data_IF_364662739741
#
_entry.id   IF_364662739741
#
_cell.length_a   1.000
_cell.length_b   1.000
_cell.length_c   1.000
_cell.angle_alpha   90.00
_cell.angle_beta   90.00
_cell.angle_gamma   90.00
#
_symmetry.space_group_name_H-M   'P 1'
#
loop_
_entity.id
_entity.type
_entity.pdbx_description
1 polymer ?
#
# COMPACT_ATOMS: atom_id res chain seq x y z
N UNK A 1 -6.56 1.01 10.96
CA UNK A 1 -6.52 1.34 9.13
C UNK A 1 -7.27 2.34 9.02
N UNK A 2 -6.95 2.89 7.75
CA UNK A 2 -7.04 4.37 7.54
C UNK A 2 -7.45 4.07 5.99
N UNK A 3 -8.56 5.11 5.73
CA UNK A 3 -8.81 4.95 4.30
C UNK A 3 -9.59 6.20 3.51
N UNK A 4 -8.94 6.75 2.54
CA UNK A 4 -9.09 8.23 1.92
C UNK A 4 -9.80 7.54 0.25
N UNK A 5 -10.82 8.58 -0.22
CA UNK A 5 -10.93 8.52 -1.49
C UNK A 5 -10.35 9.86 -2.02
N UNK A 6 -10.16 9.87 -3.19
CA UNK A 6 -9.62 10.94 -3.97
C UNK A 6 -10.69 11.03 -5.26
N UNK A 7 -10.92 12.11 -5.54
CA UNK A 7 -11.98 11.98 -7.25
C UNK A 7 -10.81 12.87 -8.00
N UNK A 8 -10.17 11.35 -8.85
CA UNK A 8 -9.25 11.06 -9.74
C UNK A 8 -9.73 10.68 -10.77
N UNK A 9 -10.84 11.51 -11.69
CA UNK A 9 -11.21 10.93 -13.01
C UNK A 9 -9.81 11.17 -14.72
N UNK A 10 -9.11 11.32 -14.41
CA UNK A 10 -7.62 11.38 -15.57
C UNK A 10 -6.99 10.07 -14.67
N UNK A 11 -7.13 9.29 -13.97
CA UNK A 11 -5.46 9.00 -12.72
C UNK A 11 -5.94 8.00 -14.10
N UNK A 12 -3.98 8.05 -14.57
CA UNK A 12 -3.32 6.79 -15.01
C UNK A 12 -2.52 6.19 -13.23
N UNK A 13 -3.68 4.80 -13.38
CA UNK A 13 -3.86 3.90 -12.50
C UNK A 13 -2.03 3.47 -12.30
N UNK A 14 -1.51 2.60 -13.55
CA UNK A 14 -0.43 1.92 -13.52
C UNK A 14 0.39 2.82 -13.28
N UNK A 15 0.43 4.24 -13.63
CA UNK A 15 2.05 4.94 -13.50
C UNK A 15 1.97 5.39 -11.94
N UNK A 16 0.33 5.65 -11.51
CA UNK A 16 0.26 6.11 -9.75
C UNK A 16 1.04 4.64 -8.71
N UNK A 17 0.84 3.34 -9.47
CA UNK A 17 1.54 2.49 -8.71
C UNK A 17 2.90 2.57 -9.41
N UNK A 18 3.40 2.57 -10.32
CA UNK A 18 5.09 2.87 -10.12
C UNK A 18 5.50 3.68 -9.23
N UNK A 19 4.88 5.10 -9.38
CA UNK A 19 5.51 5.97 -9.16
C UNK A 19 5.31 5.55 -7.31
N UNK A 20 4.51 5.24 -6.97
CA UNK A 20 4.50 4.64 -5.44
C UNK A 20 5.87 3.48 -4.53
N UNK A 21 5.95 2.67 -5.66
CA UNK A 21 7.09 1.75 -5.79
C UNK A 21 8.24 2.11 -5.74
N UNK A 22 8.43 3.08 -6.60
CA UNK A 22 9.71 3.79 -7.04
C UNK A 22 10.50 5.00 -5.35
N UNK A 23 9.19 5.29 -5.00
CA UNK A 23 9.42 6.08 -3.89
C UNK A 23 9.69 5.76 -2.60
N UNK A 24 9.21 4.20 -2.60
CA UNK A 24 8.98 3.54 -1.28
C UNK A 24 10.63 2.92 -1.23
N UNK A 25 10.71 2.23 -2.62
CA UNK A 25 11.79 1.73 -2.83
C UNK A 25 13.55 2.89 -2.75
N UNK A 26 13.26 4.14 -2.91
CA UNK A 26 14.39 5.23 -2.77
C UNK A 26 14.16 4.83 -1.48
N UNK A 27 13.32 4.81 -0.39
CA UNK A 27 13.59 4.91 0.80
C UNK A 27 13.66 3.97 1.55
N UNK A 28 14.37 3.01 0.66
CA UNK A 28 15.12 1.51 1.18
C UNK A 28 14.23 0.27 1.67
N UNK A 29 12.58 0.88 1.56
CA UNK A 29 11.72 -0.39 2.01
C UNK A 29 11.96 -1.42 0.64
N UNK A 30 11.44 -2.37 1.28
CA UNK A 30 10.80 -3.73 0.21
C UNK A 30 9.74 -3.47 -0.19
N UNK A 31 9.51 -3.48 -1.41
CA UNK A 31 8.46 -3.30 -2.05
C UNK A 31 7.74 -4.21 -2.86
N UNK A 32 6.73 -4.97 -2.82
CA UNK A 32 6.12 -5.81 -3.73
C UNK A 32 4.50 -5.35 -4.53
N UNK A 33 4.34 -5.77 -5.70
CA UNK A 33 3.02 -5.18 -5.87
C UNK A 33 1.95 -6.24 -6.53
N UNK A 34 0.89 -6.58 -5.56
CA UNK A 34 0.03 -7.59 -6.03
C UNK A 34 -0.98 -7.31 -6.77
N UNK A 35 -1.28 -7.33 -8.11
CA UNK A 35 -2.42 -7.07 -9.04
C UNK A 35 -3.56 -7.87 -9.00
N UNK A 36 -4.25 -7.39 -8.29
CA UNK A 36 -5.86 -8.56 -7.82
C UNK A 36 -6.67 -8.30 -8.95
N UNK A 37 -6.68 -7.20 -10.16
CA UNK A 37 -7.38 -6.80 -10.80
C UNK A 37 -7.03 -5.62 -11.18
N UNK A 38 -7.47 -5.65 -12.95
CA UNK A 38 -6.94 -4.43 -13.47
C UNK A 38 -7.19 -3.26 -12.79
N UNK A 39 -8.60 -2.77 -11.74
CA UNK A 39 -8.62 -1.77 -10.96
C UNK A 39 -8.67 -1.51 -9.14
N UNK A 40 -7.46 -2.81 -8.90
CA UNK A 40 -7.21 -3.31 -7.52
C UNK A 40 -5.82 -3.98 -7.49
N UNK A 41 -5.22 -3.07 -7.17
CA UNK A 41 -4.08 -3.01 -6.74
C UNK A 41 -3.82 -2.68 -5.11
N UNK A 42 -2.73 -4.07 -4.63
CA UNK A 42 -2.15 -3.62 -2.96
C UNK A 42 -0.48 -3.73 -3.27
N UNK A 43 -0.02 -2.85 -2.89
CA UNK A 43 1.18 -2.60 -2.42
C UNK A 43 1.63 -2.74 -1.08
N UNK A 44 2.44 -3.75 -1.23
CA UNK A 44 3.53 -4.24 0.53
C UNK A 44 4.63 -3.44 0.44
N UNK A 45 4.16 -2.51 1.65
CA UNK A 45 5.98 -2.52 1.81
C UNK A 45 6.38 -2.81 3.04
N UNK A 46 7.61 -3.63 3.59
CA UNK A 46 8.43 -3.68 4.87
C UNK A 46 9.69 -3.08 4.90
N UNK A 47 10.38 -2.98 6.16
CA UNK A 47 11.62 -2.45 6.46
C UNK A 47 11.91 -3.88 5.76
N UNK A 48 13.54 -3.82 4.81
CA UNK A 48 14.54 -4.65 4.43
C UNK A 48 15.21 -4.91 5.27
N UNK A 49 16.74 -6.10 5.04
CA UNK A 49 17.39 -6.02 5.96
C UNK A 49 17.44 -6.87 7.08
N UNK A 50 18.20 -6.65 8.05
CA UNK A 50 18.65 -7.32 9.32
C UNK A 50 17.38 -7.39 10.05
N UNK A 51 16.33 -6.10 9.96
CA UNK A 51 15.24 -6.12 10.54
C UNK A 51 14.19 -7.28 10.56
N UNK A 52 13.79 -7.28 9.12
CA UNK A 52 13.17 -8.44 9.31
C UNK A 52 13.47 -9.75 10.05
N UNK A 53 14.59 -10.20 10.49
CA UNK A 53 15.34 -11.50 10.67
C UNK A 53 14.78 -10.99 12.73
N UNK A 54 14.19 -9.98 13.36
CA UNK A 54 13.87 -9.72 14.60
C UNK A 54 12.38 -9.81 14.40
N UNK A 55 11.78 -10.81 13.88
CA UNK A 55 10.34 -11.03 13.69
C UNK A 55 9.07 -10.17 13.52
N UNK A 56 9.75 -8.81 12.58
CA UNK A 56 9.09 -7.37 12.22
C UNK A 56 8.90 -7.74 10.71
N UNK A 57 7.76 -9.27 10.89
CA UNK A 57 7.31 -9.34 9.40
C UNK A 57 6.07 -8.74 9.09
N UNK A 58 5.59 -7.88 9.93
CA UNK A 58 4.33 -6.96 9.56
C UNK A 58 4.74 -5.57 8.18
N UNK A 59 3.89 -5.75 7.64
CA UNK A 59 4.09 -5.12 6.06
C UNK A 59 3.14 -3.88 6.06
N UNK A 60 3.27 -2.79 5.95
CA UNK A 60 2.30 -2.05 5.22
C UNK A 60 1.55 -2.37 4.33
N UNK A 61 -0.11 -2.47 4.33
CA UNK A 61 -0.46 -2.56 3.11
C UNK A 61 -1.52 -1.22 2.50
N UNK A 62 -0.80 -1.30 1.42
CA UNK A 62 -1.71 0.00 0.73
C UNK A 62 -2.04 -0.41 -0.63
N UNK A 63 -3.92 -0.54 -0.41
CA UNK A 63 -4.84 -1.37 -1.70
C UNK A 63 -5.31 0.39 -1.67
N UNK A 64 -5.20 0.05 -3.30
CA UNK A 64 -5.40 1.09 -4.19
C UNK A 64 -6.73 0.57 -5.34
N UNK A 65 -7.93 1.11 -5.16
CA UNK A 65 -8.66 0.87 -6.09
C UNK A 65 -9.48 1.64 -6.61
N UNK A 66 -9.80 1.83 -8.29
CA UNK A 66 -10.18 2.76 -8.58
C UNK A 66 -12.07 2.38 -9.29
N UNK A 67 -12.39 3.62 -9.13
CA UNK A 67 -14.00 2.82 -9.21
C UNK A 67 -14.46 4.70 -9.78
N UNK A 68 -15.07 4.30 -10.77
CA UNK A 68 -15.57 5.57 -11.63
C UNK A 68 -15.42 6.77 -11.01
N UNK A 69 -13.76 7.08 -11.78
CA UNK A 69 -13.09 8.23 -12.07
C UNK A 69 -12.55 9.05 -10.31
N UNK A 70 -12.87 7.43 -9.15
CA UNK A 70 -12.33 7.82 -7.98
C UNK A 70 -11.20 6.78 -7.66
N UNK A 71 -10.13 7.39 -6.95
CA UNK A 71 -9.50 6.54 -6.37
C UNK A 71 -9.82 6.65 -4.87
N UNK A 72 -10.03 5.23 -4.22
CA UNK A 72 -9.99 4.30 -2.96
C UNK A 72 -8.96 3.85 -2.56
N UNK A 73 -8.21 4.78 -1.52
CA UNK A 73 -7.05 4.03 -0.89
C UNK A 73 -7.23 3.32 0.22
N UNK A 74 -6.87 2.54 0.94
CA UNK A 74 -6.82 1.66 2.63
C UNK A 74 -5.66 1.57 3.16
N UNK A 75 -5.18 1.97 3.32
CA UNK A 75 -3.87 1.35 4.36
C UNK A 75 -3.92 0.89 5.97
N UNK A 76 -3.25 -0.43 6.09
CA UNK A 76 -3.08 -0.92 6.83
C UNK A 76 -2.20 -1.88 7.19
N UNK A 77 -2.14 -2.44 8.32
CA UNK A 77 -0.74 -3.67 8.78
C UNK A 77 -1.47 -4.82 8.47
N UNK A 78 -0.83 -5.79 7.77
CA UNK A 78 -0.88 -6.91 7.04
C UNK A 78 0.29 -7.79 7.14
N UNK A 79 0.27 -9.32 6.78
CA UNK A 79 1.36 -10.19 6.37
C UNK A 79 1.79 -9.91 5.55
N UNK A 80 3.09 -9.82 5.32
CA UNK A 80 4.03 -10.07 3.99
C UNK A 80 3.76 -11.24 3.33
N UNK A 81 3.26 -10.90 1.96
CA UNK A 81 2.82 -11.83 1.27
C UNK A 81 3.71 -12.82 0.54
N UNK A 82 4.29 -13.89 0.84
CA UNK A 82 5.48 -14.95 0.52
C UNK A 82 4.90 -15.49 -0.67
N UNK A 83 5.67 -15.32 -2.11
CA UNK A 83 5.46 -15.91 -3.30
C UNK A 83 3.30 -16.05 -3.54
N UNK A 84 3.20 -14.81 -4.31
CA UNK A 84 2.02 -14.69 -4.25
C UNK A 84 1.08 -15.65 -5.60
N UNK A 85 0.47 -16.25 -4.41
CA UNK A 85 -0.75 -17.77 -5.25
C UNK A 85 -1.87 -16.23 -5.62
N UNK A 86 -2.41 -16.11 -6.62
CA UNK A 86 -3.55 -15.02 -6.61
C UNK A 86 -4.15 -15.22 -6.19
N UNK A 87 -5.03 -16.39 -5.60
CA UNK A 87 -6.29 -16.42 -5.10
C UNK A 87 -6.17 -16.87 -3.63
N UNK A 88 -5.08 -16.44 -3.08
CA UNK A 88 -4.77 -16.54 -1.47
C UNK A 88 -4.49 -15.50 -1.25
N UNK A 89 -3.75 -14.33 -1.97
CA UNK A 89 -3.14 -13.36 -1.84
C UNK A 89 -4.28 -12.26 -1.01
N UNK A 90 -5.54 -12.37 -1.73
CA UNK A 90 -5.94 -11.52 -1.40
C UNK A 90 -6.86 -11.50 -0.22
N UNK A 91 -6.63 -12.59 0.43
CA UNK A 91 -7.54 -12.71 1.98
C UNK A 91 -6.44 -12.41 2.83
N UNK A 92 -5.17 -12.86 2.70
CA UNK A 92 -4.30 -11.87 3.58
C UNK A 92 -4.28 -10.57 3.75
N UNK A 93 -4.44 -9.91 2.65
CA UNK A 93 -4.17 -8.85 2.17
C UNK A 93 -5.20 -7.52 2.62
N UNK A 94 -6.31 -8.15 2.16
CA UNK A 94 -7.36 -7.36 2.89
C UNK A 94 -8.07 -7.70 3.90
N UNK A 95 -6.99 -8.17 4.79
CA UNK A 95 -7.67 -8.60 6.60
C UNK A 95 -6.69 -7.78 7.46
N UNK A 96 -7.53 -6.41 7.96
CA UNK A 96 -6.10 -5.36 8.40
C UNK A 96 -5.96 -5.57 9.77
N UNK A 97 -7.94 -6.62 10.34
CA UNK A 97 -7.79 -6.25 11.71
C UNK A 97 -7.40 -7.64 12.69
N UNK A 98 -6.74 -8.06 12.31
CA UNK A 98 -5.20 -8.86 12.71
C UNK A 98 -4.05 -8.39 13.20
N UNK A 99 -3.90 -7.25 12.37
CA UNK A 99 -2.70 -6.71 12.78
C UNK A 99 -2.67 -5.10 13.17
N UNK A 100 -3.76 -4.63 14.07
CA UNK A 100 -3.81 -3.64 14.77
C UNK A 100 -2.46 -3.30 15.59
N UNK A 101 -2.55 -3.74 16.28
CA UNK A 101 -1.32 -3.35 16.70
C UNK A 101 0.39 -3.06 16.36
N UNK A 102 0.23 -3.38 14.81
CA UNK A 102 1.45 -3.51 13.80
C UNK A 102 1.09 -2.01 13.37
N UNK A 103 -0.10 -1.85 13.07
CA UNK A 103 -0.39 -0.77 12.09
C UNK A 103 -0.07 0.61 13.07
N UNK A 104 -0.13 0.33 14.36
CA UNK A 104 0.32 1.51 15.54
C UNK A 104 1.20 1.70 15.38
N UNK A 105 2.33 0.96 15.50
CA UNK A 105 3.50 0.81 14.84
C UNK A 105 3.80 1.90 14.01
N UNK A 106 3.55 1.55 13.10
CA UNK A 106 3.40 1.75 10.90
C UNK A 106 3.14 3.62 11.67
N UNK A 107 2.36 3.85 12.14
CA UNK A 107 1.47 5.21 12.45
C UNK A 107 2.61 6.17 13.22
N UNK A 108 3.19 5.48 14.04
CA UNK A 108 4.33 6.06 14.68
C UNK A 108 5.56 6.94 13.71
N UNK A 109 5.62 6.16 12.85
CA UNK A 109 6.69 6.21 11.49
C UNK A 109 6.37 7.36 10.66
N UNK A 110 5.04 7.59 10.82
CA UNK A 110 4.29 8.60 10.11
C UNK A 110 4.56 8.11 8.36
N UNK A 111 4.62 6.98 8.07
CA UNK A 111 4.78 6.40 7.00
C UNK A 111 3.25 6.79 6.35
N UNK A 112 1.86 5.97 7.11
CA UNK A 112 1.09 6.10 6.31
C UNK A 112 0.28 7.06 5.92
N UNK A 113 0.21 8.71 6.58
CA UNK A 113 0.42 10.05 6.38
C UNK A 113 1.05 10.42 5.24
N UNK A 114 2.45 10.17 5.42
CA UNK A 114 3.33 10.53 4.30
C UNK A 114 2.73 9.76 3.07
N UNK A 115 2.61 8.60 2.58
CA UNK A 115 1.78 8.10 2.10
C UNK A 115 0.72 8.88 1.15
N UNK A 116 -0.71 9.13 2.24
CA UNK A 116 -1.65 9.54 1.68
C UNK A 116 -1.35 10.97 0.90
N UNK A 117 -0.14 11.61 1.39
CA UNK A 117 0.37 13.45 1.25
C UNK A 117 0.99 13.07 0.32
N UNK A 118 1.65 12.06 -0.58
CA UNK A 118 2.41 11.75 -1.69
C UNK A 118 1.14 11.46 -2.34
N UNK A 119 -0.18 10.57 -2.34
CA UNK A 119 -0.67 9.67 -3.69
C UNK A 119 -1.86 11.65 -4.02
N UNK A 120 -2.23 12.32 -3.02
CA UNK A 120 -2.90 13.53 -2.79
C UNK A 120 -2.11 14.06 -4.32
N UNK A 121 -0.79 14.79 -4.03
CA UNK A 121 -0.26 15.51 -4.55
C UNK A 121 0.18 15.05 -5.76
N UNK A 122 -0.04 13.49 -5.86
CA UNK A 122 0.18 12.96 -7.30
C UNK A 122 -1.07 13.08 -7.88
N UNK A 123 -2.33 12.54 -7.23
CA UNK A 123 -3.34 12.97 -8.03
C UNK A 123 -4.13 14.75 -8.70
N UNK A 124 -3.58 15.18 -7.77
CA UNK A 124 -3.34 16.78 -7.86
C UNK A 124 -3.05 17.45 -9.24
N UNK A 125 -1.56 16.88 -9.18
CA UNK A 125 -0.46 17.60 -10.44
C UNK A 125 -1.16 16.76 -11.35
N UNK A 126 -1.65 15.37 -11.47
CA UNK A 126 -1.82 14.70 -12.84
C UNK A 126 -2.98 14.87 -13.25
N UNK A 127 -3.62 16.17 -12.76
CA UNK A 127 -5.00 16.35 -13.21
C UNK A 127 -4.79 17.56 -14.19
#
# INVERSE_FOLDING_TARGET
METRSFNAPYLDFPSLTEALKQHFQFQKYEVQILNLSTDDTVIQIRQGGWRNMLGLSSALNIALKQRQGNLLVEIGAGKWADKAIAGTVSMFVLWPLAFTAAYGAWQQSKLPQRTFDFIQQYVYTAA
#
